data_IF_512607934825
#
_entry.id   IF_512607934825
#
_cell.length_a   1.000
_cell.length_b   1.000
_cell.length_c   1.000
_cell.angle_alpha   90.00
_cell.angle_beta   90.00
_cell.angle_gamma   90.00
#
_symmetry.space_group_name_H-M   'P 1'
#
loop_
_entity.id
_entity.type
_entity.pdbx_description
1 polymer ?
#
# COMPACT_ATOMS: atom_id res chain seq x y z
N UNK A 1 0.88 -0.44 31.00
CA UNK A 1 1.56 0.65 30.28
C UNK A 1 1.73 0.11 28.72
N UNK A 2 1.44 0.37 27.85
CA UNK A 2 1.41 0.45 26.27
C UNK A 2 3.10 0.21 25.89
N UNK A 3 3.48 -1.01 25.38
CA UNK A 3 4.41 -0.64 24.76
C UNK A 3 4.89 -0.31 23.48
N UNK A 4 4.88 0.69 23.03
CA UNK A 4 5.08 1.51 21.61
C UNK A 4 5.99 0.77 20.78
N UNK A 5 5.99 0.52 19.18
CA UNK A 5 7.18 0.00 18.61
C UNK A 5 7.58 0.59 17.40
N UNK A 6 8.85 0.50 16.78
CA UNK A 6 9.28 1.04 15.91
C UNK A 6 9.88 0.23 15.05
N UNK A 7 9.22 0.56 13.60
CA UNK A 7 9.16 -0.38 12.19
C UNK A 7 10.23 0.66 11.07
N UNK A 8 11.45 0.59 11.41
CA UNK A 8 12.12 1.42 10.35
C UNK A 8 12.37 0.82 8.79
N UNK A 9 13.05 2.16 8.21
CA UNK A 9 13.07 1.57 6.52
C UNK A 9 11.83 1.02 6.02
N UNK A 10 10.65 1.89 6.42
CA UNK A 10 9.63 1.53 5.77
C UNK A 10 9.16 1.71 4.44
N UNK A 11 8.73 1.34 3.66
CA UNK A 11 8.04 1.78 2.41
C UNK A 11 7.10 0.69 2.02
N UNK A 12 5.84 1.32 1.16
CA UNK A 12 4.90 0.28 0.35
C UNK A 12 5.45 0.62 -1.10
N UNK A 13 5.30 -0.45 -1.99
CA UNK A 13 5.47 -0.60 -3.04
C UNK A 13 4.46 -0.78 -3.99
N UNK A 14 4.05 -0.22 -5.23
CA UNK A 14 2.79 -0.93 -5.41
C UNK A 14 3.53 -1.01 -6.98
N UNK A 15 2.81 -2.20 -7.70
CA UNK A 15 2.98 -2.61 -8.78
C UNK A 15 1.85 -2.76 -9.94
N UNK A 16 2.02 -2.40 -11.29
CA UNK A 16 1.14 -2.77 -12.33
C UNK A 16 2.12 -4.15 -13.19
N UNK A 17 1.55 -5.19 -12.39
CA UNK A 17 2.69 -6.53 -13.42
C UNK A 17 2.95 -6.22 -14.95
N UNK A 18 3.52 -6.42 -15.58
CA UNK A 18 4.68 -6.16 -17.14
C UNK A 18 3.62 -7.44 -17.40
N UNK A 19 2.19 -7.95 -18.56
CA UNK A 19 2.73 -8.70 -19.01
C UNK A 19 3.41 -9.04 -19.86
N UNK A 20 4.05 -9.99 -19.98
CA UNK A 20 5.08 -10.88 -20.89
C UNK A 20 4.66 -10.28 -22.42
N UNK A 21 5.64 -10.30 -23.13
CA UNK A 21 5.62 -10.02 -24.38
C UNK A 21 4.81 -8.43 -24.93
N UNK A 22 4.20 -8.05 -23.59
CA UNK A 22 3.57 -6.52 -24.03
C UNK A 22 4.83 -5.10 -23.99
N UNK A 23 4.42 -4.18 -25.11
CA UNK A 23 5.55 -3.38 -24.68
C UNK A 23 4.96 -2.39 -24.12
N UNK A 24 4.17 -2.15 -23.37
CA UNK A 24 3.65 -1.33 -22.89
C UNK A 24 3.08 -1.67 -21.30
N UNK A 25 2.74 -0.88 -19.98
CA UNK A 25 2.10 -1.84 -19.10
C UNK A 25 0.46 -1.25 -19.20
N UNK A 26 -0.27 -2.56 -18.13
CA UNK A 26 -1.87 -2.08 -18.35
C UNK A 26 -2.04 -1.07 -17.46
N UNK A 27 -1.16 -0.38 -16.44
CA UNK A 27 -1.70 0.89 -15.45
C UNK A 27 -0.57 1.31 -15.73
N UNK A 28 -0.50 3.41 -14.88
CA UNK A 28 0.29 3.46 -14.55
C UNK A 28 -0.34 4.53 -13.68
N UNK A 29 0.40 4.28 -12.47
CA UNK A 29 0.08 5.06 -11.25
C UNK A 29 -0.11 6.69 -11.65
N UNK A 30 -0.65 7.45 -10.73
CA UNK A 30 -0.81 8.71 -10.68
C UNK A 30 -0.32 9.60 -9.29
N UNK A 31 -0.74 9.27 -8.16
CA UNK A 31 -1.08 9.24 -6.96
C UNK A 31 -1.14 8.17 -6.26
N UNK A 32 -0.63 8.75 -4.66
CA UNK A 32 -0.74 7.74 -3.52
C UNK A 32 -1.14 8.77 -2.20
N UNK A 33 -2.11 8.83 -1.31
CA UNK A 33 -2.56 9.14 -0.80
C UNK A 33 -2.38 8.23 1.12
N UNK A 34 -1.96 9.01 1.90
CA UNK A 34 -2.11 7.87 2.81
C UNK A 34 -3.21 8.54 4.32
N UNK A 35 -3.54 7.57 4.94
CA UNK A 35 -4.49 7.71 6.09
C UNK A 35 -3.79 6.53 7.22
N UNK A 36 -3.97 7.08 8.28
CA UNK A 36 -3.71 6.35 9.65
C UNK A 36 -4.56 6.56 10.95
N UNK A 37 -4.26 5.20 11.51
CA UNK A 37 -4.90 5.19 12.71
C UNK A 37 -4.39 5.83 13.57
N UNK A 38 -5.06 5.96 14.87
CA UNK A 38 -4.43 7.32 15.89
C UNK A 38 -3.23 6.99 16.31
N UNK A 39 -2.67 5.48 16.71
CA UNK A 39 -1.54 4.89 16.84
C UNK A 39 -0.38 5.85 15.88
N UNK A 40 -0.62 6.02 14.82
CA UNK A 40 0.11 6.14 13.38
C UNK A 40 0.13 7.72 13.16
N UNK A 41 0.22 8.41 14.05
CA UNK A 41 0.05 9.92 14.16
C UNK A 41 0.97 10.31 13.32
N UNK A 42 2.16 10.16 13.41
CA UNK A 42 2.97 10.96 12.25
C UNK A 42 2.73 10.36 10.91
N UNK A 43 2.11 9.67 10.48
CA UNK A 43 1.89 9.32 9.32
C UNK A 43 0.80 10.38 8.58
N UNK A 44 0.23 10.71 9.44
CA UNK A 44 -0.76 11.89 9.22
C UNK A 44 -0.10 13.41 8.86
N UNK A 45 1.43 13.54 9.49
CA UNK A 45 1.95 14.92 9.54
C UNK A 45 2.93 15.31 8.78
N UNK A 46 3.93 13.77 8.11
CA UNK A 46 4.77 14.32 6.87
C UNK A 46 3.91 13.91 5.53
N UNK A 47 4.49 14.73 4.38
CA UNK A 47 4.32 14.40 3.56
C UNK A 47 5.12 13.02 3.05
N UNK A 48 4.52 11.98 2.76
CA UNK A 48 5.27 10.92 1.84
C UNK A 48 5.12 11.06 0.42
N UNK A 49 6.10 11.71 -0.54
CA UNK A 49 6.00 11.93 -1.64
C UNK A 49 5.91 10.38 -2.31
N UNK A 50 5.19 10.01 -3.56
CA UNK A 50 4.94 9.01 -4.06
C UNK A 50 6.16 8.74 -5.29
N UNK A 51 7.19 8.00 -5.18
CA UNK A 51 7.86 7.85 -6.07
C UNK A 51 7.50 7.14 -7.20
N UNK A 52 7.63 7.60 -8.33
CA UNK A 52 7.06 6.85 -9.50
C UNK A 52 8.29 6.01 -10.55
N UNK A 53 7.78 5.18 -10.91
CA UNK A 53 8.92 4.35 -12.17
C UNK A 53 8.49 3.56 -13.06
N UNK A 54 9.31 3.26 -14.01
CA UNK A 54 8.55 2.67 -15.36
C UNK A 54 9.33 1.35 -15.40
N UNK A 55 8.74 0.05 -15.65
CA UNK A 55 10.15 -1.07 -16.25
C UNK A 55 9.80 -0.85 -17.83
N UNK A 56 8.82 -0.21 -18.19
CA UNK A 56 8.85 0.16 -19.66
C UNK A 56 9.67 1.64 -20.47
N UNK A 57 9.73 1.44 -21.82
CA UNK A 57 10.88 2.70 -21.99
C UNK A 57 9.69 3.84 -22.72
N UNK A 58 8.69 4.00 -22.29
CA UNK A 58 7.84 4.74 -23.15
C UNK A 58 7.01 5.71 -22.11
N UNK A 59 7.26 6.11 -20.42
CA UNK A 59 6.91 6.73 -19.52
C UNK A 59 5.80 6.08 -18.75
N UNK A 60 5.64 5.12 -18.81
CA UNK A 60 4.60 4.39 -18.49
C UNK A 60 4.66 3.94 -16.75
N UNK A 61 4.40 5.03 -16.13
CA UNK A 61 4.97 4.45 -14.59
C UNK A 61 3.96 3.55 -13.75
N UNK A 62 4.45 2.24 -14.21
CA UNK A 62 4.11 0.69 -13.84
C UNK A 62 4.52 0.58 -12.28
N UNK A 63 5.13 1.12 -11.88
CA UNK A 63 6.08 1.09 -10.66
C UNK A 63 5.27 2.33 -9.24
N UNK A 64 5.18 2.20 -8.49
CA UNK A 64 4.79 3.36 -7.51
C UNK A 64 5.32 3.42 -6.22
N UNK A 65 6.55 3.69 -5.27
CA UNK A 65 6.79 3.87 -4.16
C UNK A 65 6.75 4.90 -3.04
N UNK A 66 6.26 4.40 -2.33
CA UNK A 66 6.37 5.61 -1.43
C UNK A 66 6.96 5.15 0.06
N UNK A 67 8.35 5.77 0.15
CA UNK A 67 9.50 5.56 1.36
C UNK A 67 8.30 6.48 2.56
N UNK A 68 8.06 5.46 3.41
CA UNK A 68 7.58 5.80 5.14
C UNK A 68 8.58 5.92 5.66
N UNK A 69 9.54 5.82 5.91
CA UNK A 69 11.24 5.93 6.96
C UNK A 69 10.73 5.12 7.85
N UNK A 70 10.79 5.91 9.48
CA UNK A 70 10.35 5.09 10.61
C UNK A 70 9.06 5.41 10.85
N UNK A 71 8.27 3.97 11.02
CA UNK A 71 7.11 4.24 11.21
C UNK A 71 6.83 4.15 13.25
N UNK A 72 6.66 4.98 13.75
CA UNK A 72 6.20 4.60 15.27
C UNK A 72 4.75 4.18 15.32
N UNK A 73 4.17 3.40 16.59
CA UNK A 73 3.15 3.00 16.67
C UNK A 73 3.45 3.44 18.15
N UNK A 74 2.71 4.44 18.63
CA UNK A 74 2.88 4.70 20.18
C UNK A 74 2.23 3.75 21.43
N UNK A 75 1.32 2.35 20.74
CA UNK A 75 0.80 1.87 21.63
C UNK A 75 -0.16 2.02 22.28
N UNK A 76 -1.03 3.43 22.25
CA UNK A 76 -1.75 3.91 23.32
C UNK A 76 -2.94 4.17 23.47
N UNK A 77 -3.68 3.34 24.39
CA UNK A 77 -5.16 2.74 24.75
C UNK A 77 -5.97 3.95 24.77
N UNK A 78 -6.96 4.19 23.83
CA UNK A 78 -7.58 5.22 23.95
C UNK A 78 -9.07 4.48 24.95
N UNK A 79 -9.37 5.27 26.34
CA UNK A 79 -10.38 4.95 27.00
C UNK A 79 -11.47 5.81 27.14
N UNK A 80 -12.70 6.08 25.77
CA UNK A 80 -13.41 6.40 25.59
C UNK A 80 -14.27 6.38 24.42
N UNK A 81 -15.58 5.59 24.33
CA UNK A 81 -16.68 5.70 24.05
C UNK A 81 -17.06 5.98 22.33
N UNK A 82 -15.94 6.32 21.62
CA UNK A 82 -16.23 7.02 20.45
C UNK A 82 -15.48 5.37 19.52
N UNK A 83 -16.57 5.14 18.21
CA UNK A 83 -15.65 4.09 17.78
C UNK A 83 -14.26 4.64 16.62
N UNK A 84 -13.42 4.86 16.85
CA UNK A 84 -12.18 5.17 16.01
C UNK A 84 -11.72 4.52 15.42
N UNK A 85 -11.76 4.44 14.12
CA UNK A 85 -11.23 3.08 13.04
C UNK A 85 -9.88 2.79 13.59
N UNK A 86 -9.69 1.81 13.15
CA UNK A 86 -8.86 0.79 13.60
C UNK A 86 -7.33 1.69 14.19
N UNK A 87 -7.18 1.40 15.13
CA UNK A 87 -6.19 2.31 15.69
C UNK A 87 -4.60 2.05 15.25
N UNK A 88 -4.30 0.79 14.63
CA UNK A 88 -3.47 0.31 14.47
C UNK A 88 -3.35 0.36 12.91
N UNK A 89 -4.11 0.81 11.92
CA UNK A 89 -4.11 0.76 10.40
C UNK A 89 -3.72 1.73 9.96
N UNK A 90 -3.21 1.17 8.62
CA UNK A 90 -2.78 2.42 7.56
C UNK A 90 -3.65 1.97 6.39
N UNK A 91 -4.25 3.21 5.79
CA UNK A 91 -5.11 3.20 4.38
C UNK A 91 -3.74 3.59 3.26
N UNK A 92 -3.85 3.30 2.04
CA UNK A 92 -3.60 4.13 1.15
C UNK A 92 -4.41 4.14 -0.33
N UNK A 93 -4.68 4.82 -0.06
CA UNK A 93 -5.96 5.20 -1.58
C UNK A 93 -4.41 5.67 -2.56
N UNK A 94 -4.56 4.51 -3.50
CA UNK A 94 -3.91 5.20 -4.84
C UNK A 94 -4.38 5.64 -6.02
N UNK A 95 -4.41 6.56 -6.20
CA UNK A 95 -4.81 6.75 -7.94
C UNK A 95 -4.10 6.26 -8.99
N UNK A 96 -4.89 5.41 -10.54
CA UNK A 96 -4.19 4.96 -11.12
C UNK A 96 -4.77 5.34 -12.74
N UNK A 97 -4.25 4.98 -13.79
CA UNK A 97 -4.82 5.30 -14.95
C UNK A 97 -4.66 4.03 -16.11
N UNK A 98 -5.64 2.93 -16.09
CA UNK A 98 -5.61 1.97 -17.26
C UNK A 98 -4.66 2.64 -18.44
N UNK A 99 -4.04 1.86 -19.16
CA UNK A 99 -3.39 2.25 -20.73
C UNK A 99 -4.81 1.83 -21.22
N UNK A 100 -5.33 3.02 -22.44
CA UNK A 100 -5.54 2.93 -23.32
C UNK A 100 -5.52 2.68 -24.77
N UNK A 101 -4.33 0.95 -24.71
CA UNK A 101 -4.45 0.63 -25.60
C UNK A 101 -4.84 -0.52 -26.51
N UNK A 102 -3.85 -0.98 -27.48
CA UNK A 102 -4.32 -2.50 -28.12
C UNK A 102 -4.64 -3.78 -27.02
N UNK A 103 -3.98 -3.28 -26.04
CA UNK A 103 -3.66 -4.40 -25.17
C UNK A 103 -4.70 -4.48 -24.31
N UNK A 104 -5.31 -3.16 -24.03
CA UNK A 104 -6.49 -3.26 -22.78
C UNK A 104 -8.00 -3.81 -23.65
N UNK A 105 -7.73 -5.13 -23.31
CA UNK A 105 -9.10 -5.43 -24.27
C UNK A 105 -9.94 -5.50 -22.62
N UNK A 106 -12.19 -6.05 -23.28
CA UNK A 106 -12.57 -5.58 -22.31
C UNK A 106 -12.95 -7.20 -21.99
N UNK A 107 -12.75 -7.10 -20.36
CA UNK A 107 -12.67 -8.17 -19.60
C UNK A 107 -11.53 -8.90 -19.01
N UNK A 108 -10.78 -7.92 -19.61
CA UNK A 108 -9.28 -8.26 -19.00
C UNK A 108 -8.76 -7.56 -17.40
N UNK A 109 -8.15 -8.65 -16.96
CA UNK A 109 -7.92 -8.31 -15.63
C UNK A 109 -6.79 -7.74 -14.96
N UNK A 110 -6.76 -7.01 -14.98
CA UNK A 110 -5.19 -6.23 -14.18
C UNK A 110 -4.81 -6.43 -12.93
N UNK A 111 -3.79 -7.01 -12.77
CA UNK A 111 -2.91 -7.12 -11.47
C UNK A 111 -2.33 -6.02 -10.90
N UNK A 112 -2.63 -5.58 -9.89
CA UNK A 112 -1.60 -4.93 -9.00
C UNK A 112 -1.41 -5.29 -7.82
N UNK A 113 -0.12 -5.13 -7.51
CA UNK A 113 0.71 -5.73 -6.44
C UNK A 113 0.61 -4.94 -5.09
N UNK A 114 0.84 -4.89 -4.11
CA UNK A 114 1.07 -3.70 -2.92
C UNK A 114 2.05 -4.62 -2.24
N UNK A 115 3.14 -4.37 -2.03
CA UNK A 115 4.16 -4.44 -0.80
C UNK A 115 4.20 -3.79 0.12
N UNK A 116 4.32 -3.89 1.66
CA UNK A 116 4.64 -3.23 2.72
C UNK A 116 6.19 -3.90 3.26
N UNK A 117 6.96 -2.75 3.48
CA UNK A 117 8.25 -3.14 3.36
C UNK A 117 8.92 -2.51 4.59
N UNK A 118 9.16 -3.51 5.85
CA UNK A 118 9.86 -2.97 7.30
C UNK A 118 11.34 -3.79 7.20
N UNK A 119 12.49 -3.09 7.15
CA UNK A 119 13.75 -4.05 7.14
C UNK A 119 13.72 -5.15 6.57
N UNK A 120 13.65 -6.68 6.97
CA UNK A 120 14.09 -7.87 6.61
C UNK A 120 12.68 -7.99 6.20
N UNK A 121 11.31 -7.27 6.83
CA UNK A 121 9.91 -8.22 6.71
C UNK A 121 9.09 -7.33 5.23
N UNK A 122 8.32 -8.65 4.27
CA UNK A 122 8.19 -8.15 3.33
C UNK A 122 6.64 -8.58 3.06
N UNK A 123 5.48 -7.77 3.31
CA UNK A 123 4.07 -8.19 3.33
C UNK A 123 3.29 -7.74 2.10
N UNK A 124 3.01 -8.48 1.15
CA UNK A 124 2.11 -8.49 0.02
C UNK A 124 1.02 -9.04 -0.28
N UNK A 125 0.59 -8.38 -0.91
CA UNK A 125 -0.91 -8.35 -1.40
C UNK A 125 -1.28 -7.85 -2.96
N UNK A 126 -2.16 -8.94 -3.78
CA UNK A 126 -2.08 -8.35 -4.65
C UNK A 126 -4.15 -8.55 -4.86
N UNK A 127 -4.57 -7.39 -5.68
CA UNK A 127 -5.66 -7.00 -6.36
C UNK A 127 -6.22 -7.12 -7.99
N UNK A 128 -7.29 -7.48 -8.10
CA UNK A 128 -7.13 -7.51 -9.62
C UNK A 128 -8.37 -6.72 -10.15
N UNK A 129 -8.47 -5.75 -11.30
CA UNK A 129 -9.32 -5.05 -12.18
C UNK A 129 -10.12 -5.77 -13.03
N UNK A 130 -11.07 -5.54 -13.15
CA UNK A 130 -11.30 -6.27 -15.08
C UNK A 130 -11.64 -4.91 -15.52
N UNK A 131 -11.13 -4.89 -16.77
CA UNK A 131 -11.60 -3.56 -17.73
C UNK A 131 -12.93 -3.92 -18.06
N UNK A 132 -13.65 -2.48 -17.90
CA UNK A 132 -14.76 -2.56 -18.52
C UNK A 132 -15.24 -1.31 -19.19
N UNK A 133 -15.32 -1.03 -21.04
CA UNK A 133 -15.94 -0.16 -21.43
C UNK A 133 -16.71 0.06 -21.75
N UNK A 134 -17.13 1.01 -21.08
CA UNK A 134 -18.68 1.60 -20.94
C UNK A 134 -19.09 3.13 -21.60
N UNK A 135 -17.70 3.43 -22.60
CA UNK A 135 -17.61 4.66 -22.81
C UNK A 135 -17.67 6.08 -21.92
N UNK A 136 -17.50 5.72 -20.49
CA UNK A 136 -17.32 6.63 -19.03
C UNK A 136 -16.48 5.75 -18.15
N UNK A 137 -15.17 6.02 -18.25
CA UNK A 137 -14.18 4.94 -17.84
C UNK A 137 -14.10 5.45 -16.28
N UNK A 138 -14.83 4.56 -15.05
CA UNK A 138 -14.23 4.71 -13.54
C UNK A 138 -14.17 3.05 -13.00
N UNK A 139 -12.67 3.06 -12.66
CA UNK A 139 -12.34 1.54 -12.29
C UNK A 139 -12.20 1.78 -10.57
N UNK A 140 -13.03 1.61 -10.03
CA UNK A 140 -12.93 1.30 -8.33
C UNK A 140 -12.21 0.51 -7.61
N UNK A 141 -10.62 0.21 -6.63
CA UNK A 141 -10.51 -0.26 -6.39
C UNK A 141 -10.68 -0.70 -4.88
N UNK A 142 -11.00 -1.75 -4.11
CA UNK A 142 -11.00 -1.85 -2.54
C UNK A 142 -10.14 -2.98 -2.40
N UNK A 143 -8.93 -2.46 -2.15
CA UNK A 143 -7.90 -3.59 -1.41
C UNK A 143 -8.34 -3.99 -0.12
N UNK A 144 -9.04 -5.27 0.23
CA UNK A 144 -9.06 -5.34 1.47
C UNK A 144 -7.68 -6.76 2.04
N UNK A 145 -6.96 -6.59 3.02
CA UNK A 145 -6.45 -7.15 3.56
C UNK A 145 -6.18 -6.47 4.91
N UNK A 146 -6.31 -8.12 5.93
CA UNK A 146 -6.50 -8.01 7.53
C UNK A 146 -4.98 -8.09 7.48
N UNK A 147 -3.98 -7.60 8.21
CA UNK A 147 -2.68 -7.70 8.95
C UNK A 147 -2.77 -8.34 10.17
N UNK A 148 -2.56 -10.08 10.38
CA UNK A 148 -2.25 -10.51 11.90
C UNK A 148 -1.48 -9.89 12.62
N UNK A 149 -1.42 -9.93 14.03
CA UNK A 149 -0.72 -9.31 15.42
C UNK A 149 0.63 -9.85 14.67
N UNK A 150 1.89 -9.13 15.06
CA UNK A 150 3.40 -9.49 15.33
C UNK A 150 2.72 -9.92 16.73
N UNK A 151 3.22 -11.22 17.10
CA UNK A 151 2.97 -12.22 17.97
C UNK A 151 4.58 -11.30 19.04
N UNK A 152 3.85 -10.87 20.29
CA UNK A 152 4.55 -10.19 21.42
C UNK A 152 6.16 -11.34 21.57
N UNK A 153 7.37 -10.50 20.96
CA UNK A 153 8.46 -10.80 21.42
C UNK A 153 8.33 -11.47 22.69
N UNK A 154 8.74 -12.53 23.41
CA UNK A 154 8.71 -12.87 24.67
C UNK A 154 10.28 -12.91 24.74
N UNK A 155 10.41 -11.62 25.76
CA UNK A 155 11.81 -11.66 26.39
C UNK A 155 11.83 -12.01 27.55
N UNK A 156 12.42 -13.37 27.16
CA UNK A 156 12.81 -14.00 28.84
C UNK A 156 13.45 -13.22 29.94
N UNK A 157 13.47 -12.51 30.53
CA UNK A 157 13.83 -12.14 31.70
C UNK A 157 14.43 -12.95 32.54
N UNK A 158 16.02 -13.11 32.55
CA UNK A 158 16.91 -14.02 33.47
C UNK A 158 16.89 -13.50 34.82
N UNK A 159 16.44 -14.24 36.03
CA UNK A 159 16.52 -13.79 36.80
C UNK A 159 16.13 -15.01 37.93
N UNK A 160 16.64 -15.64 38.56
CA UNK A 160 16.79 -17.00 39.24
C UNK A 160 18.45 -17.98 39.37
#
# INVERSE_FOLDING_TARGET
>A
MSVGSQLPNGAVEFTCERVTGQKEALCTFLYCTITSGFNLAELQNQPFPPVFTSTFNNGQNNLMRVPLGTVVNTGATITAGTTLVDSDVVYFKVGLQLADSENAIQGMSVSVKAALIFDTVNYTAIGQMSIKREGAEEAKITVHRTVHEVGQSIWTDLSG
#
